data_IF_937703285099
#
_entry.id   IF_937703285099
#
_cell.length_a   1.000
_cell.length_b   1.000
_cell.length_c   1.000
_cell.angle_alpha   90.00
_cell.angle_beta   90.00
_cell.angle_gamma   90.00
#
_symmetry.space_group_name_H-M   'P 1'
#
loop_
_entity.id
_entity.type
_entity.pdbx_description
1 polymer ?
#
# COMPACT_ATOMS: atom_id res chain seq x y z
N UNK A 1 14.41 -3.03 0.10
CA UNK A 1 14.20 -3.41 1.40
C UNK A 1 13.37 -3.21 1.57
N UNK A 2 11.87 -3.44 2.25
CA UNK A 2 10.53 -2.92 2.34
C UNK A 2 10.83 -2.50 3.67
N UNK A 3 10.26 -1.52 4.85
CA UNK A 3 9.82 -0.98 5.94
C UNK A 3 8.61 -0.33 5.69
N UNK A 4 7.88 -1.11 6.64
CA UNK A 4 5.99 -0.87 7.06
C UNK A 4 6.07 0.19 8.09
N UNK A 5 5.73 1.52 8.17
CA UNK A 5 5.41 1.97 9.30
C UNK A 5 3.93 2.16 9.54
N UNK A 6 2.99 1.74 10.36
CA UNK A 6 1.97 1.42 10.97
C UNK A 6 1.77 2.74 11.78
N UNK A 7 0.45 3.71 11.05
CA UNK A 7 -0.31 4.75 11.64
C UNK A 7 -1.60 3.73 11.68
N UNK A 8 -2.15 5.09 13.30
CA UNK A 8 -2.59 4.30 14.04
C UNK A 8 -3.95 5.78 13.96
N UNK A 9 -3.35 6.69 13.65
CA UNK A 9 -4.62 8.06 13.27
C UNK A 9 -5.67 8.06 12.91
N UNK A 10 -5.81 6.79 11.75
CA UNK A 10 -7.57 7.07 10.81
C UNK A 10 -7.67 5.39 11.10
N UNK A 11 -7.39 4.33 11.85
CA UNK A 11 -7.73 2.75 11.63
C UNK A 11 -6.08 1.81 11.59
N UNK A 12 -6.10 0.54 11.46
CA UNK A 12 -5.29 -0.18 10.96
C UNK A 12 -4.44 0.32 9.52
N UNK A 13 -3.78 1.10 9.33
CA UNK A 13 -2.70 1.55 8.29
C UNK A 13 -1.31 1.57 8.21
N UNK A 14 -0.98 0.47 7.20
CA UNK A 14 0.71 0.53 7.06
C UNK A 14 1.17 1.31 5.80
N UNK A 15 1.75 2.42 6.04
CA UNK A 15 2.74 2.96 4.84
C UNK A 15 3.73 1.94 4.91
N UNK A 16 4.15 1.79 3.21
CA UNK A 16 4.73 0.36 2.59
C UNK A 16 6.15 1.60 1.90
N UNK A 17 7.29 1.59 2.53
CA UNK A 17 8.57 2.37 1.99
C UNK A 17 9.28 1.35 1.30
N UNK A 18 10.36 1.45 0.52
CA UNK A 18 11.30 1.10 -0.29
C UNK A 18 12.65 2.22 -0.32
N UNK A 19 13.67 1.73 0.87
CA UNK A 19 14.67 2.32 0.66
C UNK A 19 14.54 3.44 1.87
N UNK A 20 13.62 4.59 1.46
CA UNK A 20 12.96 5.34 2.24
C UNK A 20 12.29 6.28 1.19
N UNK A 21 11.37 6.02 0.21
CA UNK A 21 10.25 6.44 -0.28
C UNK A 21 8.75 5.83 -0.32
N UNK A 22 8.29 6.42 0.18
CA UNK A 22 6.94 6.00 0.29
C UNK A 22 6.53 5.38 -1.08
N UNK A 23 6.10 4.34 -1.53
CA UNK A 23 5.78 3.45 -2.45
C UNK A 23 3.66 2.91 -2.60
N UNK A 24 3.67 3.06 -1.31
CA UNK A 24 1.86 2.96 -1.00
C UNK A 24 1.82 2.79 0.63
N UNK A 25 0.52 2.61 0.35
CA UNK A 25 -0.07 2.19 2.10
C UNK A 25 -0.98 0.85 1.86
N UNK A 26 -1.18 0.21 2.16
CA UNK A 26 -1.84 -0.71 2.98
C UNK A 26 -3.26 -0.34 3.99
N UNK A 27 -4.15 -0.59 3.76
CA UNK A 27 -5.53 -0.23 4.81
C UNK A 27 -6.28 -1.51 5.22
N UNK A 28 -6.25 -1.76 6.66
CA UNK A 28 -7.20 -2.84 6.57
C UNK A 28 -8.44 -2.36 7.53
N UNK A 29 -9.48 -2.71 6.00
CA UNK A 29 -10.52 -3.10 6.45
C UNK A 29 -11.52 -3.75 7.05
N UNK A 30 -12.40 -3.46 8.24
CA UNK A 30 -12.61 -4.46 8.93
C UNK A 30 -14.24 -4.65 8.23
N UNK A 31 -14.43 -6.05 6.98
CA UNK A 31 -16.21 -6.01 7.01
C UNK A 31 -16.55 -7.09 7.89
N UNK A 32 -18.39 -7.19 7.68
CA UNK A 32 -18.53 -7.49 8.75
C UNK A 32 -18.31 -9.23 8.50
N UNK A 33 -18.32 -9.89 7.35
CA UNK A 33 -17.75 -11.01 6.84
C UNK A 33 -16.04 -11.70 7.14
N UNK A 34 -15.10 -10.26 6.97
CA UNK A 34 -14.13 -10.68 6.95
C UNK A 34 -12.84 -9.36 6.57
N UNK A 35 -12.01 -9.20 7.45
CA UNK A 35 -11.15 -8.40 7.06
C UNK A 35 -10.14 -8.38 5.54
N UNK A 36 -10.41 -6.79 5.33
CA UNK A 36 -9.94 -7.05 3.96
C UNK A 36 -8.66 -6.15 3.93
N UNK A 37 -7.63 -6.63 2.74
CA UNK A 37 -6.43 -5.33 2.96
C UNK A 37 -6.27 -4.82 1.74
N UNK A 38 -6.82 -3.16 1.67
CA UNK A 38 -6.82 -2.50 0.61
C UNK A 38 -5.52 -2.00 0.58
N UNK A 39 -4.72 -2.07 -0.40
CA UNK A 39 -3.63 -1.67 -1.01
C UNK A 39 -3.66 -0.90 -2.18
N UNK A 40 -2.61 0.00 -1.77
CA UNK A 40 -2.76 1.77 -2.66
C UNK A 40 -1.46 2.39 -2.85
N UNK A 41 -1.27 2.26 -3.74
CA UNK A 41 -0.52 2.63 -4.86
C UNK A 41 -0.71 4.21 -4.73
N UNK A 42 0.76 5.43 -3.94
CA UNK A 42 0.87 6.30 -4.04
C UNK A 42 1.58 6.84 -4.93
N UNK A 43 0.85 7.70 -6.12
CA UNK A 43 1.85 7.79 -7.34
C UNK A 43 2.93 9.04 -6.83
N UNK A 44 4.18 9.46 -7.87
CA UNK A 44 5.17 10.24 -7.33
C UNK A 44 4.83 11.61 -7.14
N UNK A 45 3.55 11.96 -7.52
CA UNK A 45 2.98 13.79 -7.13
C UNK A 45 3.58 14.22 -6.13
N UNK A 46 3.74 15.02 -5.63
CA UNK A 46 4.30 15.43 -3.96
C UNK A 46 3.19 15.81 -2.92
N UNK A 47 1.83 15.03 -4.00
CA UNK A 47 0.75 15.20 -3.05
C UNK A 47 0.23 13.77 -2.65
N UNK A 48 1.03 12.51 -3.52
CA UNK A 48 0.89 11.41 -2.99
C UNK A 48 -0.56 10.92 -3.53
N UNK A 49 -0.98 11.48 -4.42
CA UNK A 49 -2.55 10.78 -4.87
C UNK A 49 -2.47 9.98 -5.22
N UNK A 50 -3.88 8.70 -4.86
CA UNK A 50 -4.13 7.26 -5.00
C UNK A 50 -4.10 7.07 -6.27
N UNK A 51 -3.19 6.51 -6.75
CA UNK A 51 -3.38 6.38 -8.41
C UNK A 51 -3.77 4.87 -8.96
N UNK A 52 -3.60 4.12 -8.18
CA UNK A 52 -4.28 2.67 -7.90
C UNK A 52 -4.48 1.78 -6.61
N UNK A 53 -5.59 1.41 -6.24
CA UNK A 53 -6.30 0.52 -5.31
C UNK A 53 -6.47 -0.96 -5.40
N UNK A 54 -6.47 -1.98 -4.93
CA UNK A 54 -6.36 -3.03 -4.90
C UNK A 54 -6.92 -4.06 -3.14
N UNK A 55 -8.26 -4.62 -3.39
CA UNK A 55 -8.47 -5.11 -2.27
C UNK A 55 -7.82 -7.10 -2.32
N UNK A 56 -7.38 -6.87 -0.90
CA UNK A 56 -6.56 -8.62 -0.38
C UNK A 56 -6.90 -9.45 0.60
N UNK A 57 -7.35 -10.31 0.54
CA UNK A 57 -7.56 -11.51 1.85
C UNK A 57 -6.25 -11.46 2.75
N UNK A 58 -4.97 -11.01 2.53
CA UNK A 58 -4.02 -11.17 3.40
C UNK A 58 -3.12 -9.80 2.91
N UNK A 59 -2.58 -9.45 3.98
CA UNK A 59 -1.26 -8.46 3.72
C UNK A 59 -0.39 -8.95 2.90
N UNK A 60 0.60 -9.81 2.64
CA UNK A 60 1.20 -10.62 1.98
C UNK A 60 1.09 -10.11 0.36
N UNK A 61 -0.35 -10.89 0.00
CA UNK A 61 -0.45 -10.41 -1.07
C UNK A 61 -0.58 -8.85 -1.60
N UNK A 62 -0.96 -8.07 -0.65
CA UNK A 62 -1.08 -6.52 -0.92
C UNK A 62 0.52 -5.85 -0.98
N UNK A 63 1.34 -6.80 -0.25
CA UNK A 63 2.85 -6.11 -0.50
C UNK A 63 3.45 -6.62 -1.77
N UNK A 64 2.95 -8.04 -1.69
CA UNK A 64 3.39 -8.61 -3.08
C UNK A 64 2.99 -7.84 -4.35
N UNK A 65 2.01 -6.89 -4.48
CA UNK A 65 1.53 -6.64 -5.45
C UNK A 65 2.05 -4.97 -5.28
N UNK A 66 2.27 -4.40 -4.44
CA UNK A 66 2.99 -3.02 -4.64
C UNK A 66 4.47 -3.04 -4.80
N UNK A 67 5.27 -3.99 -4.73
CA UNK A 67 6.51 -4.65 -4.96
C UNK A 67 6.56 -4.83 -6.26
N UNK A 68 5.65 -5.63 -7.13
CA UNK A 68 5.67 -5.61 -8.60
C UNK A 68 5.40 -4.23 -9.73
N UNK A 69 4.70 -3.85 -8.88
CA UNK A 69 4.22 -2.18 -9.15
C UNK A 69 5.18 -1.46 -9.51
N UNK A 70 6.36 -1.50 -8.50
CA UNK A 70 7.59 -0.53 -8.41
C UNK A 70 7.76 -0.88 -9.38
N UNK A 71 8.13 -2.34 -9.82
CA UNK A 71 9.26 -2.25 -11.29
C UNK A 71 8.51 -2.09 -12.65
N UNK A 72 7.87 -1.27 -12.42
CA UNK A 72 6.51 -1.12 -13.74
C UNK A 72 6.98 0.57 -14.08
N UNK A 73 7.01 1.03 -12.90
CA UNK A 73 7.15 2.57 -13.22
C UNK A 73 8.14 3.47 -13.48
N UNK A 74 9.18 2.74 -13.83
CA UNK A 74 10.32 2.80 -14.56
C UNK A 74 10.49 3.05 -16.14
N UNK A 75 9.15 3.08 -17.09
CA UNK A 75 9.37 3.12 -18.33
C UNK A 75 8.29 3.96 -18.56
N UNK A 76 8.33 5.41 -18.62
CA UNK A 76 7.61 6.39 -19.68
C UNK A 76 8.63 7.65 -19.39
#
# INVERSE_FOLDING_TARGET
MITLRYSLNHGLSCQVYDDNRLIGRVRIEKKMTSDKFLAIILGDAKDAQECLQREFDTIFDALDWLEERRGKSTSA
#
